data_IF_957231808479
#
_entry.id   IF_957231808479
#
_cell.length_a   1.000
_cell.length_b   1.000
_cell.length_c   1.000
_cell.angle_alpha   90.00
_cell.angle_beta   90.00
_cell.angle_gamma   90.00
#
_symmetry.space_group_name_H-M   'P 1'
#
loop_
_entity.id
_entity.type
_entity.pdbx_description
1 polymer ?
#
# COMPACT_ATOMS: atom_id res chain seq x y z
N UNK A 1 12.09 18.97 -30.52
CA UNK A 1 13.17 18.11 -29.67
C UNK A 1 13.64 18.55 -28.29
N UNK A 2 13.59 19.28 -27.94
CA UNK A 2 14.21 19.65 -26.67
C UNK A 2 13.30 18.63 -25.54
N UNK A 3 11.81 18.88 -25.49
CA UNK A 3 11.40 18.68 -24.05
C UNK A 3 11.45 17.23 -24.28
N UNK A 4 11.93 15.99 -25.53
CA UNK A 4 12.23 14.89 -25.36
C UNK A 4 13.56 15.06 -24.27
N UNK A 5 14.16 15.71 -24.35
CA UNK A 5 16.00 15.69 -23.76
C UNK A 5 15.63 15.38 -22.21
N UNK A 6 14.10 16.00 -21.47
CA UNK A 6 14.20 16.10 -20.12
C UNK A 6 12.97 15.04 -19.57
N UNK A 7 12.24 14.69 -20.34
CA UNK A 7 10.79 13.50 -20.45
C UNK A 7 11.56 12.24 -20.47
N UNK A 8 12.47 11.85 -21.53
CA UNK A 8 12.78 10.63 -21.46
C UNK A 8 13.72 10.31 -20.14
N UNK A 9 14.59 10.76 -19.47
CA UNK A 9 14.94 10.69 -18.30
C UNK A 9 14.29 10.70 -17.20
N UNK A 10 13.75 12.09 -16.86
CA UNK A 10 12.22 12.12 -16.23
C UNK A 10 11.55 10.73 -15.77
N UNK A 11 11.00 10.07 -17.36
CA UNK A 11 10.40 8.90 -17.58
C UNK A 11 10.96 7.38 -16.89
N UNK A 12 12.57 7.20 -17.37
CA UNK A 12 13.23 6.56 -16.88
C UNK A 12 13.47 6.74 -15.05
N UNK A 13 13.64 7.88 -14.92
CA UNK A 13 13.64 7.72 -13.34
C UNK A 13 12.61 7.36 -12.55
N UNK A 14 11.41 7.77 -13.17
CA UNK A 14 9.94 7.31 -12.73
C UNK A 14 9.47 6.53 -12.53
N UNK A 15 9.88 5.33 -13.67
CA UNK A 15 9.89 4.00 -14.12
C UNK A 15 10.94 3.19 -12.77
N UNK A 16 12.51 3.56 -12.78
CA UNK A 16 13.05 3.16 -11.90
C UNK A 16 12.50 3.23 -10.44
N UNK A 17 12.35 4.78 -9.72
CA UNK A 17 11.06 4.33 -8.66
C UNK A 17 9.91 3.74 -8.54
N UNK A 18 9.20 3.66 -9.41
CA UNK A 18 7.87 2.50 -9.44
C UNK A 18 8.75 1.22 -8.85
N UNK A 19 9.24 0.67 -9.85
CA UNK A 19 9.90 -0.61 -9.68
C UNK A 19 10.37 -0.83 -8.39
N UNK A 20 11.51 0.45 -7.73
CA UNK A 20 12.30 -0.07 -6.97
C UNK A 20 11.02 0.02 -5.47
N UNK A 21 10.21 0.86 -6.23
CA UNK A 21 8.72 0.94 -4.68
C UNK A 21 8.11 -0.32 -4.53
N UNK A 22 8.04 -1.12 -5.77
CA UNK A 22 7.19 -2.20 -6.00
C UNK A 22 8.39 -3.54 -5.14
N UNK A 23 9.24 -3.61 -5.81
CA UNK A 23 10.08 -4.61 -5.20
C UNK A 23 10.22 -4.47 -3.44
N UNK A 24 10.49 -3.45 -3.00
CA UNK A 24 10.78 -3.03 -1.52
C UNK A 24 9.12 -3.42 -0.81
N UNK A 25 8.50 -3.16 -1.62
CA UNK A 25 6.56 -3.80 -0.72
C UNK A 25 6.66 -5.19 -0.61
N UNK A 26 6.97 -5.96 -1.86
CA UNK A 26 7.22 -7.07 -1.65
C UNK A 26 8.40 -7.77 -1.05
N UNK A 27 9.51 -7.31 -0.86
CA UNK A 27 10.19 -7.70 0.48
C UNK A 27 10.28 -7.51 1.43
N UNK A 28 9.17 -6.47 2.01
CA UNK A 28 8.52 -5.91 3.35
C UNK A 28 7.71 -6.89 3.86
N UNK A 29 6.60 -7.79 2.38
CA UNK A 29 5.51 -8.41 3.39
C UNK A 29 4.85 -8.03 3.67
N UNK A 30 4.01 -6.23 2.69
CA UNK A 30 2.82 -5.66 2.82
C UNK A 30 2.13 -6.36 2.41
N UNK A 31 2.18 -7.75 1.12
CA UNK A 31 1.04 -8.18 0.63
C UNK A 31 0.46 -9.76 1.39
N UNK A 32 1.79 -9.69 1.98
CA UNK A 32 1.16 -11.15 2.81
C UNK A 32 0.16 -10.83 3.95
N UNK A 33 -0.27 -9.68 4.40
CA UNK A 33 -1.60 -9.93 5.66
C UNK A 33 -2.93 -8.92 4.92
N UNK A 34 -2.77 -9.25 3.35
CA UNK A 34 -3.88 -8.64 2.62
C UNK A 34 -5.24 -8.99 3.05
N UNK A 35 -5.30 -10.42 2.80
CA UNK A 35 -6.34 -11.12 3.34
C UNK A 35 -6.85 -10.46 4.78
N UNK A 36 -5.89 -10.44 5.96
CA UNK A 36 -6.38 -10.14 7.25
C UNK A 36 -6.65 -8.72 7.07
N UNK A 37 -6.85 -7.87 6.53
CA UNK A 37 -7.03 -6.31 6.19
C UNK A 37 -8.70 -6.60 5.54
N UNK A 38 -8.49 -7.39 4.45
CA UNK A 38 -9.87 -7.68 4.37
C UNK A 38 -10.87 -8.07 5.46
N UNK A 39 -10.64 -8.89 6.02
CA UNK A 39 -11.39 -9.45 7.15
C UNK A 39 -11.94 -8.62 8.36
N UNK A 40 -10.45 -7.76 8.39
CA UNK A 40 -11.09 -6.68 9.82
C UNK A 40 -12.29 -5.44 9.29
N UNK A 41 -12.27 -5.16 7.93
CA UNK A 41 -13.26 -4.27 7.36
C UNK A 41 -14.39 -4.56 7.12
N UNK A 42 -14.57 -6.07 6.89
CA UNK A 42 -15.99 -6.83 6.86
C UNK A 42 -16.41 -7.33 8.22
N UNK A 43 -15.76 -7.74 9.39
CA UNK A 43 -15.84 -7.75 10.63
C UNK A 43 -15.43 -7.10 12.12
N UNK A 44 -15.46 -5.99 11.15
CA UNK A 44 -14.90 -4.26 12.29
C UNK A 44 -16.84 -4.37 13.03
N UNK A 45 -17.07 -5.10 14.21
CA UNK A 45 -18.00 -5.70 15.02
C UNK A 45 -17.98 -4.47 16.08
N UNK A 46 -19.41 -3.52 16.03
CA UNK A 46 -19.03 -2.53 17.27
C UNK A 46 -18.55 -3.38 18.47
N UNK A 47 -17.85 -2.77 19.49
CA UNK A 47 -17.67 -3.69 20.78
C UNK A 47 -18.41 -3.64 21.17
N UNK A 48 -19.08 -5.33 22.17
CA UNK A 48 -20.28 -4.87 23.00
C UNK A 48 -20.43 -4.03 23.93
N UNK A 49 -22.22 -3.71 23.87
CA UNK A 49 -22.09 -3.04 24.66
C UNK A 49 -21.94 -3.05 26.35
N UNK A 50 -20.91 -2.21 26.83
CA UNK A 50 -20.40 -2.33 28.38
C UNK A 50 -21.36 -2.10 29.28
N UNK A 51 -21.56 -3.47 29.63
CA UNK A 51 -22.37 -3.88 30.53
C UNK A 51 -22.27 -3.21 31.42
N UNK A 52 -23.29 -2.89 32.57
CA UNK A 52 -23.08 -1.51 33.65
C UNK A 52 -22.38 -2.46 34.65
N UNK A 53 -21.49 -2.97 35.39
CA UNK A 53 -21.06 -3.61 36.43
C UNK A 53 -21.43 -3.17 37.92
N UNK A 54 -22.43 -4.24 38.52
CA UNK A 54 -23.22 -3.60 39.94
C UNK A 54 -22.12 -3.69 41.12
#
# INVERSE_FOLDING_TARGET
MDALIILVPAALVLGLLGLGGFLWALRSGQYEDLDGAASRILFDDPPPPKEPKP
#
